data_IF_336696096625
#
_entry.id   IF_336696096625
#
_cell.length_a   1.000
_cell.length_b   1.000
_cell.length_c   1.000
_cell.angle_alpha   90.00
_cell.angle_beta   90.00
_cell.angle_gamma   90.00
#
_symmetry.space_group_name_H-M   'P 1'
#
loop_
_entity.id
_entity.type
_entity.pdbx_description
1 polymer ?
#
# COMPACT_ATOMS: atom_id res chain seq x y z
N UNK A 1 -2.94 0.83 -0.46
CA UNK A 1 -3.85 1.57 0.67
C UNK A 1 -3.50 2.98 0.82
N UNK A 2 -2.50 3.06 1.29
CA UNK A 2 -1.82 4.85 2.09
C UNK A 2 -1.46 5.73 0.83
N UNK A 3 -1.14 5.01 -0.55
CA UNK A 3 -1.15 6.08 -1.80
C UNK A 3 -1.82 6.68 -2.44
N UNK A 4 -3.42 5.30 -2.36
CA UNK A 4 -4.89 5.94 -3.26
C UNK A 4 -4.87 7.06 -2.32
N UNK A 5 -5.28 6.77 -1.01
CA UNK A 5 -5.99 7.75 -0.08
C UNK A 5 -4.86 9.32 -0.26
N UNK A 6 -3.46 8.94 -0.15
CA UNK A 6 -2.79 10.08 -0.42
C UNK A 6 -3.48 11.02 -1.99
N UNK A 7 -3.52 10.29 -2.26
CA UNK A 7 -3.77 10.97 -3.97
C UNK A 7 -5.21 11.08 -3.88
N UNK A 8 -6.23 10.54 -3.39
CA UNK A 8 -7.06 10.77 -3.50
C UNK A 8 -8.25 11.39 -2.83
N UNK A 9 -7.84 11.79 -1.39
CA UNK A 9 -8.24 12.71 -0.46
C UNK A 9 -7.44 13.65 0.20
N UNK A 10 -6.16 13.39 0.63
CA UNK A 10 -4.79 14.42 0.62
C UNK A 10 -4.53 15.43 0.22
N UNK A 11 -4.30 15.20 -1.26
CA UNK A 11 -3.62 16.19 -2.15
C UNK A 11 -4.80 16.58 -2.76
N UNK A 12 -6.11 16.24 -2.68
CA UNK A 12 -7.43 16.99 -3.32
C UNK A 12 -7.54 18.03 -2.32
N UNK A 13 -7.30 17.75 -1.25
CA UNK A 13 -7.86 18.94 0.01
C UNK A 13 -6.69 19.75 0.66
N UNK A 14 -5.60 19.16 -0.05
CA UNK A 14 -4.78 20.61 0.30
C UNK A 14 -3.85 21.07 -0.97
N UNK A 15 -4.62 21.06 -1.94
CA UNK A 15 -4.17 21.44 -2.74
C UNK A 15 -2.70 21.50 -3.40
N UNK A 16 -2.40 20.15 -3.10
CA UNK A 16 -0.31 19.74 -3.29
C UNK A 16 -0.64 18.46 -3.85
N UNK A 17 0.52 18.48 -4.76
CA UNK A 17 1.12 17.38 -5.57
C UNK A 17 2.22 16.92 -5.46
N UNK A 18 2.66 15.96 -5.00
CA UNK A 18 4.01 15.18 -4.76
C UNK A 18 4.30 15.18 -6.39
N UNK A 19 6.11 15.62 -5.96
CA UNK A 19 6.86 15.68 -7.12
C UNK A 19 7.71 14.37 -7.76
N UNK A 20 7.84 13.30 -6.36
CA UNK A 20 8.04 12.14 -6.61
C UNK A 20 7.31 10.94 -5.78
N UNK A 21 7.59 9.78 -6.09
CA UNK A 21 6.51 8.75 -5.17
C UNK A 21 7.77 7.59 -5.24
N UNK A 22 8.41 6.95 -4.30
CA UNK A 22 9.10 5.85 -3.76
C UNK A 22 8.33 4.93 -3.60
N UNK A 23 8.54 3.47 -3.94
CA UNK A 23 7.95 2.16 -3.54
C UNK A 23 8.76 1.53 -3.06
N UNK A 24 9.06 1.34 -1.76
CA UNK A 24 9.87 0.73 -1.08
C UNK A 24 9.41 -0.94 -1.48
N UNK A 25 10.65 -1.94 -1.34
CA UNK A 25 10.41 -3.27 -1.38
C UNK A 25 11.53 -4.16 -0.84
N UNK A 26 11.17 -5.42 -0.24
CA UNK A 26 12.18 -6.19 0.10
C UNK A 26 12.50 -7.51 -0.68
N UNK A 27 13.45 -8.46 -0.87
CA UNK A 27 13.67 -9.90 -1.40
C UNK A 27 12.87 -10.48 -0.43
N UNK A 28 13.01 -10.54 0.65
CA UNK A 28 12.21 -11.52 1.27
C UNK A 28 10.49 -11.30 1.73
N UNK A 29 10.10 -9.90 1.28
CA UNK A 29 8.70 -9.78 1.19
C UNK A 29 7.91 -10.09 -0.09
N UNK A 30 9.31 -9.99 -0.94
CA UNK A 30 8.30 -10.39 -2.68
C UNK A 30 8.60 -12.29 -2.61
N UNK A 31 9.53 -12.78 -1.89
CA UNK A 31 9.21 -14.39 -1.76
C UNK A 31 8.20 -14.64 -0.84
N UNK A 32 7.84 -13.95 -0.18
CA UNK A 32 6.48 -14.07 0.56
C UNK A 32 5.45 -14.11 -0.53
N UNK A 33 5.20 -12.94 -1.29
CA UNK A 33 4.60 -12.96 -1.62
C UNK A 33 3.96 -13.88 -2.92
N UNK A 34 5.14 -14.43 -3.38
CA UNK A 34 5.08 -15.48 -4.04
C UNK A 34 5.34 -16.92 -3.73
N UNK A 35 5.09 -17.01 -2.79
CA UNK A 35 4.73 -17.98 -1.77
C UNK A 35 5.52 -18.92 -0.90
N UNK A 36 6.71 -18.49 -0.45
CA UNK A 36 7.59 -18.96 0.37
C UNK A 36 6.63 -18.55 1.78
N UNK A 37 7.26 -19.77 2.92
CA UNK A 37 7.03 -19.73 3.95
C UNK A 37 7.51 -18.55 4.87
N UNK A 38 7.24 -18.15 5.65
CA UNK A 38 7.88 -16.79 6.81
C UNK A 38 8.99 -17.52 7.37
N UNK A 39 9.60 -18.76 7.86
CA UNK A 39 10.46 -19.35 8.18
C UNK A 39 11.85 -19.43 7.38
N UNK A 40 11.24 -19.80 6.05
CA UNK A 40 12.12 -19.66 5.03
C UNK A 40 12.90 -18.35 4.45
N UNK A 41 12.49 -17.70 4.79
CA UNK A 41 12.72 -16.07 4.11
C UNK A 41 14.10 -15.65 3.95
N UNK A 42 14.74 -16.57 4.78
CA UNK A 42 16.60 -16.05 4.86
C UNK A 42 17.23 -16.68 4.14
N UNK A 43 16.13 -17.94 3.23
CA UNK A 43 17.61 -18.93 2.24
C UNK A 43 16.94 -18.17 1.21
N UNK A 44 18.10 -18.30 0.04
CA UNK A 44 17.90 -17.72 -1.43
C UNK A 44 16.40 -18.68 -1.93
N UNK A 45 15.78 -17.85 -2.25
CA UNK A 45 14.98 -18.67 -3.78
C UNK A 45 14.24 -17.88 -4.49
N UNK A 46 15.14 -17.77 -5.67
CA UNK A 46 14.82 -17.16 -6.89
C UNK A 46 13.22 -17.35 -7.57
N UNK A 47 12.98 -18.56 -7.84
CA UNK A 47 11.51 -18.84 -8.00
C UNK A 47 10.05 -18.05 -7.38
N UNK A 48 10.11 -18.27 -5.87
CA UNK A 48 9.33 -17.54 -4.98
C UNK A 48 9.16 -15.99 -5.03
N UNK A 49 10.69 -15.43 -4.92
CA UNK A 49 10.93 -14.39 -5.62
C UNK A 49 9.93 -13.97 -7.26
N UNK A 50 10.66 -14.54 -7.97
CA UNK A 50 10.13 -14.57 -9.39
C UNK A 50 8.13 -13.98 -9.57
N UNK A 51 7.56 -15.44 -8.66
CA UNK A 51 6.38 -15.54 -8.70
C UNK A 51 5.78 -14.25 -7.64
N UNK A 52 6.53 -13.72 -6.49
CA UNK A 52 6.06 -12.30 -5.81
C UNK A 52 6.21 -11.30 -6.72
N UNK A 53 6.88 -10.73 -7.52
CA UNK A 53 7.31 -9.72 -8.36
C UNK A 53 6.20 -9.19 -8.50
N UNK A 54 4.73 -10.11 -9.46
CA UNK A 54 3.80 -9.48 -9.86
C UNK A 54 2.88 -8.37 -8.92
N UNK A 55 3.34 -8.67 -7.53
CA UNK A 55 2.83 -7.74 -6.46
C UNK A 55 3.56 -6.15 -6.64
N UNK A 56 4.92 -6.39 -6.82
CA UNK A 56 5.48 -4.92 -6.57
C UNK A 56 4.97 -4.23 -8.31
N UNK A 57 4.96 -5.10 -9.27
CA UNK A 57 4.40 -4.97 -10.52
C UNK A 57 2.85 -4.36 -10.46
N UNK A 58 2.19 -4.74 -10.18
CA UNK A 58 0.83 -3.91 -9.62
C UNK A 58 1.11 -2.59 -8.89
N UNK A 59 1.71 -2.38 -7.57
CA UNK A 59 2.11 -0.99 -7.70
C UNK A 59 2.49 -0.20 -8.19
N UNK A 60 3.86 -0.49 -9.08
CA UNK A 60 4.26 -0.51 -10.18
C UNK A 60 3.14 0.32 -10.71
N UNK A 61 2.64 -0.32 -11.79
CA UNK A 61 1.13 0.33 -12.81
C UNK A 61 0.20 1.18 -11.92
N UNK A 62 -0.29 1.17 -10.47
CA UNK A 62 -1.17 1.48 -9.67
C UNK A 62 -0.38 2.82 -9.76
N UNK A 63 0.70 3.53 -9.46
CA UNK A 63 1.18 4.56 -9.39
C UNK A 63 1.29 5.16 -10.83
N UNK A 64 1.71 4.53 -11.62
CA UNK A 64 1.39 5.13 -13.25
C UNK A 64 0.06 5.78 -13.71
N UNK A 65 -0.99 4.82 -13.04
CA UNK A 65 -2.29 5.09 -13.05
C UNK A 65 -2.54 6.88 -12.50
N UNK A 66 -2.06 7.16 -11.66
CA UNK A 66 -1.67 8.40 -11.13
C UNK A 66 -0.92 9.63 -11.70
N UNK A 67 -0.25 9.51 -12.98
CA UNK A 67 0.19 9.87 -13.54
C UNK A 67 1.53 10.37 -13.33
N UNK A 68 2.40 9.23 -11.93
CA UNK A 68 3.48 8.95 -11.81
C UNK A 68 4.58 7.95 -12.30
N UNK A 69 6.15 7.59 -12.58
CA UNK A 69 6.82 7.03 -12.75
C UNK A 69 7.69 6.81 -10.85
N UNK A 70 7.26 5.46 -10.53
CA UNK A 70 8.28 5.71 -9.44
C UNK A 70 9.48 5.33 -9.31
N UNK A 71 10.05 5.60 -8.31
CA UNK A 71 11.52 5.00 -8.24
C UNK A 71 11.14 3.81 -7.11
N UNK A 72 12.07 2.89 -7.22
CA UNK A 72 12.11 1.47 -6.48
C UNK A 72 13.15 1.13 -5.64
N UNK A 73 12.63 1.58 -4.26
CA UNK A 73 14.00 1.29 -2.94
C UNK A 73 14.20 0.24 -2.62
N UNK A 74 14.99 -0.93 -2.90
CA UNK A 74 14.97 -1.77 -2.75
C UNK A 74 15.92 -1.97 -1.44
N UNK A 75 15.30 -2.15 0.13
CA UNK A 75 15.44 -2.26 1.28
C UNK A 75 16.77 -3.83 1.12
N UNK A 76 17.90 -3.66 1.56
CA UNK A 76 18.86 -4.60 1.28
C UNK A 76 18.66 -5.25 2.57
N UNK A 77 18.59 -6.53 3.16
CA UNK A 77 18.87 -7.12 3.82
C UNK A 77 20.23 -8.24 3.91
N UNK A 78 20.74 -8.73 4.71
CA UNK A 78 22.18 -9.10 5.29
C UNK A 78 22.07 -10.75 4.95
N UNK A 79 20.71 -11.12 4.43
CA UNK A 79 20.62 -12.94 3.19
C UNK A 79 20.11 -12.73 2.38
N UNK A 80 19.54 -11.46 1.45
CA UNK A 80 19.90 -11.30 0.24
C UNK A 80 20.95 -11.33 -0.23
N UNK A 81 20.61 -11.92 -1.36
CA UNK A 81 21.57 -12.43 -2.58
C UNK A 81 21.84 -11.49 -3.84
N UNK A 82 23.07 -11.27 -4.17
CA UNK A 82 22.93 -10.47 -5.58
C UNK A 82 22.33 -11.13 -6.39
N UNK A 83 22.11 -12.20 -6.79
CA UNK A 83 21.09 -13.05 -7.67
C UNK A 83 20.00 -12.19 -7.71
N UNK A 84 19.45 -12.44 -6.37
CA UNK A 84 17.72 -12.20 -5.91
C UNK A 84 17.59 -10.60 -5.76
N UNK A 85 18.73 -10.24 -5.56
CA UNK A 85 18.52 -8.08 -5.97
C UNK A 85 18.55 -7.79 -7.65
N UNK A 86 19.66 -8.72 -8.13
CA UNK A 86 19.63 -8.48 -9.83
C UNK A 86 18.01 -8.99 -10.72
N UNK A 87 17.42 -10.03 -10.13
CA UNK A 87 16.35 -10.52 -10.69
C UNK A 87 14.99 -9.17 -10.15
N UNK A 88 15.49 -8.75 -9.11
CA UNK A 88 14.30 -7.64 -8.66
C UNK A 88 14.35 -6.24 -9.74
N UNK A 89 15.90 -5.93 -9.47
CA UNK A 89 16.33 -4.47 -10.05
C UNK A 89 16.02 -5.13 -11.63
N UNK A 90 16.30 -5.90 -12.28
CA UNK A 90 15.88 -6.20 -14.05
C UNK A 90 14.35 -6.45 -14.36
N UNK A 91 13.43 -6.72 -13.19
CA UNK A 91 11.89 -6.75 -13.38
C UNK A 91 11.78 -4.87 -13.43
N UNK A 92 12.03 -4.34 -12.64
CA UNK A 92 11.99 -3.06 -12.47
C UNK A 92 12.40 -2.25 -13.63
N UNK A 93 13.16 -2.58 -13.91
CA UNK A 93 13.61 -2.20 -15.70
C UNK A 93 13.25 -2.37 -16.60
N UNK A 94 12.84 -3.77 -16.95
CA UNK A 94 11.47 -4.28 -17.92
C UNK A 94 10.44 -3.72 -17.84
N UNK A 95 10.44 -2.52 -16.59
CA UNK A 95 8.90 -1.58 -16.36
C UNK A 95 9.37 -0.16 -16.53
N UNK A 96 10.14 0.33 -16.92
CA UNK A 96 11.07 1.22 -17.47
C UNK A 96 10.42 2.23 -15.89
N UNK A 97 11.20 1.92 -14.73
CA UNK A 97 11.05 2.28 -13.83
C UNK A 97 12.44 2.36 -13.24
N UNK A 98 12.92 3.54 -12.68
CA UNK A 98 14.48 3.58 -12.05
C UNK A 98 14.36 2.49 -10.32
N UNK A 99 15.73 1.99 -10.12
CA UNK A 99 15.71 1.49 -8.94
C UNK A 99 16.83 1.80 -8.09
N UNK A 100 16.83 1.58 -6.82
CA UNK A 100 17.92 1.86 -6.13
C UNK A 100 18.78 0.39 -4.85
N UNK A 101 19.44 0.13 -4.60
CA UNK A 101 19.20 -0.41 -3.51
C UNK A 101 19.87 0.11 -2.64
N UNK A 102 18.94 0.34 -1.24
CA UNK A 102 19.29 0.86 0.29
C UNK A 102 19.94 0.07 0.81
N UNK A 103 20.76 0.59 1.66
CA UNK A 103 21.50 -0.02 2.82
C UNK A 103 21.55 1.15 4.02
N UNK A 104 20.55 1.77 3.87
CA UNK A 104 20.63 2.63 4.84
C UNK A 104 20.61 2.38 6.21
N UNK A 105 19.79 1.53 6.25
CA UNK A 105 19.74 0.66 7.62
C UNK A 105 21.00 0.22 8.26
N UNK A 106 21.72 -0.19 7.37
CA UNK A 106 23.52 -0.54 7.84
C UNK A 106 24.50 0.44 8.13
N UNK A 107 24.05 1.76 7.44
CA UNK A 107 25.34 2.68 6.77
C UNK A 107 24.89 3.78 6.83
N UNK A 108 23.34 4.35 7.48
CA UNK A 108 23.09 5.27 7.49
C UNK A 108 22.57 6.32 6.37
N UNK A 109 23.32 7.52 6.39
CA UNK A 109 22.70 8.04 4.90
C UNK A 109 23.31 8.32 3.76
N UNK A 110 24.62 7.66 4.18
CA UNK A 110 25.74 6.79 2.96
C UNK A 110 25.01 5.67 2.58
N UNK A 111 24.10 4.77 2.54
CA UNK A 111 23.92 4.12 2.18
C UNK A 111 22.08 4.07 1.42
N UNK A 112 21.96 5.44 1.67
CA UNK A 112 20.84 6.24 0.65
C UNK A 112 20.77 6.79 -0.34
N UNK A 113 22.52 7.14 -0.79
CA UNK A 113 22.60 8.11 -1.85
C UNK A 113 22.54 7.83 -3.17
N UNK A 114 22.39 6.66 -3.61
CA UNK A 114 21.58 6.34 -4.99
C UNK A 114 20.10 6.31 -5.16
N UNK A 115 19.48 6.09 -4.14
CA UNK A 115 18.16 6.77 -3.89
C UNK A 115 17.73 7.65 -3.95
N UNK A 116 18.52 8.80 -2.72
CA UNK A 116 18.53 9.94 -3.32
C UNK A 116 18.97 10.98 -4.76
N UNK A 117 19.47 10.52 -5.16
CA UNK A 117 20.21 11.36 -6.22
C UNK A 117 19.04 10.46 -7.60
N UNK A 118 18.35 9.38 -7.44
CA UNK A 118 17.56 9.46 -8.42
C UNK A 118 15.92 9.76 -8.19
N UNK A 119 15.91 9.60 -6.99
CA UNK A 119 14.62 10.64 -6.32
C UNK A 119 14.91 12.00 -6.60
N UNK A 120 16.18 12.40 -6.86
CA UNK A 120 15.98 13.90 -7.35
C UNK A 120 16.28 14.49 -8.57
N UNK A 121 16.58 13.15 -9.54
CA UNK A 121 16.50 13.16 -10.84
C UNK A 121 14.86 13.03 -11.31
N UNK A 122 13.92 12.53 -10.42
CA UNK A 122 12.64 12.20 -10.70
C UNK A 122 11.72 12.96 -10.21
N UNK A 123 11.44 14.31 -9.35
CA UNK A 123 11.83 15.62 -9.07
C UNK A 123 11.48 16.62 -10.01
N UNK A 124 12.58 16.18 -11.05
CA UNK A 124 13.05 17.27 -12.12
C UNK A 124 11.78 16.99 -13.34
N UNK A 125 11.28 15.86 -13.42
CA UNK A 125 10.20 15.47 -14.47
C UNK A 125 8.86 15.80 -14.13
N UNK A 126 7.78 16.24 -15.06
CA UNK A 126 6.73 17.10 -15.30
C UNK A 126 5.59 15.70 -14.50
N UNK A 127 5.04 15.70 -13.04
CA UNK A 127 3.83 15.15 -12.90
C UNK A 127 2.69 15.56 -13.75
N UNK A 128 2.36 14.50 -14.48
CA UNK A 128 0.78 14.77 -15.08
C UNK A 128 -0.73 13.72 -14.41
N UNK A 129 -0.98 14.65 -12.90
CA UNK A 129 -1.72 14.24 -11.49
C UNK A 129 -2.63 13.74 -12.23
N UNK A 130 -3.64 13.36 -11.94
CA UNK A 130 -4.56 12.63 -12.58
C UNK A 130 -5.27 11.40 -11.15
N UNK A 131 -6.55 12.18 -10.56
CA UNK A 131 -7.15 11.56 -9.65
C UNK A 131 -8.05 10.21 -10.57
N UNK A 132 -8.34 9.18 -9.32
CA UNK A 132 -8.59 8.07 -9.95
C UNK A 132 -10.40 8.06 -10.47
N UNK A 133 -11.07 8.72 -9.78
CA UNK A 133 -12.63 9.14 -10.28
C UNK A 133 -12.53 10.72 -9.61
N UNK A 134 -13.66 11.08 -9.92
CA UNK A 134 -14.39 12.46 -9.77
C UNK A 134 -15.34 12.28 -9.08
N UNK A 135 -14.88 14.05 -7.92
CA UNK A 135 -15.71 14.04 -6.72
C UNK A 135 -17.54 13.74 -7.42
N UNK A 136 -17.77 13.79 -8.46
CA UNK A 136 -19.05 14.28 -8.94
C UNK A 136 -20.09 13.04 -9.16
N UNK A 137 -18.99 11.86 -9.37
CA UNK A 137 -19.36 10.43 -9.63
C UNK A 137 -20.35 9.77 -8.57
N UNK A 138 -21.10 9.34 -8.67
CA UNK A 138 -21.62 8.05 -7.64
C UNK A 138 -20.99 7.49 -7.06
N UNK A 139 -20.97 6.99 -5.87
CA UNK A 139 -20.41 6.33 -4.95
C UNK A 139 -19.81 4.80 -4.87
N UNK A 140 -21.07 4.05 -5.79
CA UNK A 140 -20.83 3.15 -6.37
C UNK A 140 -19.89 2.80 -7.52
N UNK A 141 -19.73 3.85 -8.28
CA UNK A 141 -18.44 4.68 -9.27
C UNK A 141 -17.06 4.36 -8.72
N UNK A 142 -17.05 5.51 -7.78
CA UNK A 142 -15.55 5.69 -7.03
C UNK A 142 -15.27 4.31 -6.18
N UNK A 143 -16.09 3.50 -5.91
CA UNK A 143 -15.85 2.36 -4.83
C UNK A 143 -14.74 1.76 -6.49
N UNK A 144 -15.84 0.98 -7.92
CA UNK A 144 -15.82 0.47 -8.29
C UNK A 144 -14.35 0.74 -8.85
N UNK A 145 -13.68 2.12 -9.41
CA UNK A 145 -12.76 2.58 -9.90
C UNK A 145 -11.65 1.87 -9.05
N UNK A 146 -12.02 2.23 -7.57
CA UNK A 146 -10.66 1.69 -6.90
C UNK A 146 -10.66 0.57 -6.60
N UNK A 147 -11.80 -0.24 -6.57
CA UNK A 147 -11.58 -1.65 -6.98
C UNK A 147 -10.73 -2.79 -8.12
N UNK A 148 -11.33 -2.16 -9.12
CA UNK A 148 -10.69 -2.69 -10.38
C UNK A 148 -9.23 -1.69 -11.05
N UNK A 149 -9.22 -0.43 -10.74
CA UNK A 149 -8.19 -0.08 -11.25
C UNK A 149 -6.90 -0.24 -10.03
N UNK A 150 -6.77 -0.02 -9.05
CA UNK A 150 -6.31 -0.50 -7.77
C UNK A 150 -6.07 -1.63 -7.54
N UNK A 151 -6.93 -2.03 -7.24
CA UNK A 151 -6.79 -3.51 -6.68
C UNK A 151 -6.72 -4.45 -7.66
N UNK A 152 -7.27 -4.53 -8.55
CA UNK A 152 -7.32 -5.76 -9.94
C UNK A 152 -8.70 -6.32 -9.41
N UNK A 153 -9.88 -6.14 -8.94
CA UNK A 153 -10.69 -6.46 -8.46
C UNK A 153 -11.90 -6.88 -10.38
N UNK A 154 -12.60 -8.14 -10.38
CA UNK A 154 -13.44 -7.92 -11.34
C UNK A 154 -14.55 -6.91 -11.58
N UNK A 155 -14.95 -6.44 -10.01
CA UNK A 155 -15.91 -5.42 -9.67
C UNK A 155 -16.07 -5.68 -8.30
N UNK A 156 -17.62 -5.07 -8.22
CA UNK A 156 -17.68 -4.57 -6.63
C UNK A 156 -19.13 -5.49 -5.85
N UNK A 157 -19.40 -5.82 -5.04
CA UNK A 157 -20.70 -6.53 -4.72
C UNK A 157 -20.68 -5.63 -3.48
N UNK A 158 -22.14 -5.47 -3.29
CA UNK A 158 -22.90 -4.39 -1.85
C UNK A 158 -23.45 -5.09 -0.91
N UNK A 159 -23.61 -5.35 0.15
CA UNK A 159 -24.92 -5.79 0.95
C UNK A 159 -25.94 -5.10 0.73
N UNK A 160 -26.89 -5.39 1.33
CA UNK A 160 -28.07 -4.47 1.54
C UNK A 160 -28.28 -3.20 2.37
N UNK A 161 -27.46 -3.67 3.58
CA UNK A 161 -27.15 -2.56 4.51
C UNK A 161 -26.15 -1.38 3.63
N UNK A 162 -24.47 -1.95 3.01
CA UNK A 162 -24.30 -0.96 2.34
C UNK A 162 -24.69 -0.14 1.11
N UNK A 163 -25.97 -0.72 0.66
CA UNK A 163 -26.57 -0.31 -0.48
C UNK A 163 -27.99 1.09 0.14
N UNK A 164 -28.17 0.60 1.14
CA UNK A 164 -29.28 1.32 1.82
C UNK A 164 -28.69 2.87 2.82
N UNK A 165 -27.10 2.51 3.15
CA UNK A 165 -25.90 3.66 3.61
C UNK A 165 -25.86 4.72 2.19
N UNK A 166 -25.49 4.32 1.30
CA UNK A 166 -24.70 5.19 0.69
C UNK A 166 -26.17 5.95 0.00
N UNK A 167 -27.28 5.31 -0.30
CA UNK A 167 -28.38 6.15 -0.62
C UNK A 167 -28.94 7.50 0.19
N UNK A 168 -28.77 6.85 1.87
CA UNK A 168 -29.11 8.07 3.04
C UNK A 168 -27.77 9.05 2.96
N UNK A 169 -26.76 8.98 2.60
CA UNK A 169 -25.69 9.64 2.54
C UNK A 169 -26.24 10.58 1.36
N UNK A 170 -26.60 10.01 -0.13
CA UNK A 170 -26.59 10.77 -1.37
C UNK A 170 -27.81 11.85 -0.88
N UNK A 171 -28.72 11.16 -0.26
CA UNK A 171 -29.83 12.38 -0.03
C UNK A 171 -29.40 13.11 1.38
N UNK A 172 -28.47 13.04 2.14
CA UNK A 172 -28.16 13.92 3.22
C UNK A 172 -27.65 15.08 2.32
N UNK A 173 -27.07 14.93 0.77
CA UNK A 173 -26.61 15.70 -0.22
C UNK A 173 -25.15 15.79 -0.17
N UNK A 174 -24.61 14.39 0.33
CA UNK A 174 -23.33 14.04 0.91
C UNK A 174 -22.23 13.60 -0.59
N UNK A 175 -22.43 13.50 -1.55
CA UNK A 175 -22.87 12.48 -2.93
C UNK A 175 -21.30 13.39 -3.23
N UNK A 176 -20.78 14.32 -2.93
CA UNK A 176 -19.54 14.79 -3.92
C UNK A 176 -17.98 14.44 -3.04
N UNK A 177 -18.11 13.59 -1.23
CA UNK A 177 -17.16 13.69 -1.13
C UNK A 177 -16.22 12.36 -1.19
N UNK A 178 -15.28 12.14 -1.15
CA UNK A 178 -13.89 11.20 -1.27
C UNK A 178 -13.85 10.32 -0.96
N UNK A 179 -13.98 8.55 -1.22
CA UNK A 179 -14.49 7.53 -0.59
C UNK A 179 -12.48 6.95 0.34
N UNK A 180 -13.33 6.18 1.19
CA UNK A 180 -11.91 5.59 2.20
C UNK A 180 -11.86 4.41 2.39
N UNK A 181 -11.96 2.99 1.23
CA UNK A 181 -11.84 2.20 1.63
C UNK A 181 -10.95 1.68 2.56
N UNK A 182 -11.45 0.73 3.75
CA UNK A 182 -11.15 0.02 4.64
C UNK A 182 -11.34 -1.10 4.04
N UNK A 183 -10.41 -2.19 3.88
CA UNK A 183 -9.94 -3.38 3.93
C UNK A 183 -8.60 -3.81 4.07
N UNK A 184 -8.60 -5.46 4.38
CA UNK A 184 -7.15 -5.76 4.74
C UNK A 184 -5.88 -5.36 3.97
N UNK A 185 -4.80 -4.58 4.65
CA UNK A 185 -3.38 -4.69 4.01
C UNK A 185 -3.00 -5.52 3.65
N UNK A 186 -2.74 -7.48 3.51
CA UNK A 186 -2.19 -8.02 3.72
C UNK A 186 -2.76 -8.90 1.95
N UNK A 187 -3.73 -8.05 1.38
CA UNK A 187 -3.84 -8.49 -0.03
C UNK A 187 -4.21 -7.86 -0.38
N UNK A 188 -4.04 -7.54 -1.84
CA UNK A 188 -5.38 -6.65 -2.39
C UNK A 188 -6.43 -6.67 -2.90
N UNK A 189 -6.67 -7.88 -2.89
CA UNK A 189 -8.39 -8.17 -2.22
C UNK A 189 -8.93 -8.12 -0.79
N UNK A 190 -10.03 -8.10 -0.48
CA UNK A 190 -10.22 -8.28 0.71
C UNK A 190 -9.98 -9.43 2.17
N UNK A 191 -9.37 -10.29 0.83
CA UNK A 191 -9.26 -11.77 1.62
C UNK A 191 -7.74 -12.24 2.05
N UNK A 192 -7.15 -11.63 3.23
CA UNK A 192 -5.60 -11.93 3.53
C UNK A 192 -4.80 -13.08 3.19
N UNK A 193 -5.70 -14.09 2.82
CA UNK A 193 -5.07 -15.25 2.53
C UNK A 193 -4.14 -15.25 1.26
N UNK A 194 -4.94 -14.07 0.10
CA UNK A 194 -4.65 -13.82 -1.21
C UNK A 194 -3.21 -13.52 -1.48
N UNK A 195 -2.00 -13.68 -1.55
CA UNK A 195 -0.77 -13.00 -1.79
C UNK A 195 -0.26 -12.92 -3.50
N UNK A 196 0.60 -12.15 -3.43
CA UNK A 196 0.80 -11.79 -5.06
C UNK A 196 -0.07 -10.73 -5.58
N UNK A 197 -0.34 -10.97 -6.90
CA UNK A 197 -1.45 -11.01 -7.87
C UNK A 197 -2.52 -11.10 -8.17
N UNK A 198 -3.36 -11.76 -6.98
CA UNK A 198 -4.81 -12.26 -7.10
C UNK A 198 -5.22 -11.44 -8.28
N UNK A 199 -6.13 -12.60 -8.81
CA UNK A 199 -6.90 -12.22 -10.11
C UNK A 199 -8.43 -12.98 -9.74
N UNK A 200 -9.54 -12.87 -11.00
CA UNK A 200 -10.31 -13.00 -10.95
C UNK A 200 -11.40 -13.21 -9.21
N UNK A 201 -11.33 -12.25 -8.50
CA UNK A 201 -12.34 -12.01 -7.38
C UNK A 201 -13.14 -10.23 -7.40
N UNK A 202 -13.83 -10.55 -6.45
CA UNK A 202 -14.79 -9.37 -6.08
C UNK A 202 -14.59 -9.00 -5.14
N UNK A 203 -14.10 -7.67 -4.90
CA UNK A 203 -14.85 -7.00 -3.70
C UNK A 203 -15.85 -6.69 -2.66
N UNK A 204 -16.05 -7.11 -1.94
CA UNK A 204 -17.88 -7.21 -1.04
C UNK A 204 -17.88 -6.10 0.43
N UNK A 205 -18.15 -4.86 -0.21
CA UNK A 205 -18.97 -3.81 0.50
C UNK A 205 -19.95 -4.32 1.39
N UNK A 206 -19.75 -3.90 2.92
CA UNK A 206 -20.58 -5.29 4.00
C UNK A 206 -21.56 -3.78 4.22
N UNK A 207 -20.55 -2.48 4.94
CA UNK A 207 -21.61 -1.50 4.93
C UNK A 207 -20.37 -0.18 4.74
N UNK A 208 -21.29 1.17 5.26
CA UNK A 208 -20.50 2.16 4.64
C UNK A 208 -20.64 3.00 5.79
N UNK A 209 -20.08 3.38 6.36
CA UNK A 209 -19.72 4.74 7.06
C UNK A 209 -19.12 6.11 6.79
N UNK A 210 -19.31 7.40 7.74
CA UNK A 210 -19.58 8.28 6.90
C UNK A 210 -18.43 8.93 8.19
N UNK A 211 -17.23 9.37 7.84
CA UNK A 211 -16.36 10.71 8.84
C UNK A 211 -16.73 11.75 8.24
N UNK A 212 -17.92 12.79 8.62
CA UNK A 212 -18.09 14.08 8.09
C UNK A 212 -17.41 14.90 8.26
N UNK A 213 -16.73 15.53 9.60
CA UNK A 213 -15.79 16.28 9.98
C UNK A 213 -14.53 16.11 9.16
N UNK A 214 -13.87 14.96 8.60
CA UNK A 214 -13.09 14.45 7.80
C UNK A 214 -13.04 15.02 6.60
N UNK A 215 -14.28 14.25 5.91
CA UNK A 215 -14.93 14.74 4.94
C UNK A 215 -14.92 13.81 3.75
N UNK A 216 -14.79 12.57 4.13
CA UNK A 216 -15.28 11.27 3.26
C UNK A 216 -16.30 10.03 3.87
N UNK A 217 -16.55 8.98 2.86
CA UNK A 217 -17.07 8.07 3.69
C UNK A 217 -16.44 6.87 3.81
N UNK A 218 -16.67 5.75 4.47
CA UNK A 218 -15.67 4.49 4.87
C UNK A 218 -16.21 3.40 4.23
N UNK A 219 -16.41 3.07 2.60
CA UNK A 219 -16.92 1.26 1.99
C UNK A 219 -15.98 0.25 3.47
N UNK A 220 -16.44 -0.24 4.14
CA UNK A 220 -15.83 -1.41 4.66
C UNK A 220 -15.96 -2.49 3.92
N UNK A 221 -14.50 -3.20 3.59
CA UNK A 221 -14.90 -4.40 3.33
C UNK A 221 -13.76 -5.32 3.64
N UNK A 222 -14.47 -6.48 3.85
CA UNK A 222 -13.65 -7.76 4.62
C UNK A 222 -13.76 -7.51 6.24
N UNK A 223 -13.33 -7.97 7.20
CA UNK A 223 -13.57 -7.85 8.61
C UNK A 223 -12.24 -6.67 8.94
N UNK A 224 -12.26 -6.12 9.61
CA UNK A 224 -11.46 -4.90 10.09
C UNK A 224 -11.43 -4.94 11.74
N UNK A 225 -10.31 -5.00 12.31
CA UNK A 225 -10.18 -4.73 13.81
C UNK A 225 -9.88 -3.51 13.90
N UNK A 226 -10.73 -3.01 14.44
CA UNK A 226 -10.86 -1.41 15.27
C UNK A 226 -10.05 -1.52 16.40
N UNK A 227 -10.01 -2.41 17.02
CA UNK A 227 -9.87 -2.16 18.47
C UNK A 227 -8.46 -3.84 18.70
N UNK A 228 -7.32 -3.84 18.99
CA UNK A 228 -6.14 -4.54 18.42
C UNK A 228 -6.28 -4.87 20.24
N UNK A 229 -6.31 -6.49 20.77
CA UNK A 229 -6.10 -6.77 22.01
C UNK A 229 -4.92 -6.95 22.23
N UNK A 230 -4.00 -6.74 23.22
CA UNK A 230 -3.06 -7.20 24.01
C UNK A 230 -2.82 -8.63 23.35
N UNK A 231 -1.25 -8.91 23.33
CA UNK A 231 -1.15 -10.27 23.29
C UNK A 231 -0.75 -11.06 24.35
N UNK A 232 -0.87 -12.27 25.01
CA UNK A 232 -0.56 -12.91 26.26
C UNK A 232 0.69 -12.27 26.75
N UNK A 233 1.13 -11.91 26.53
CA UNK A 233 2.49 -11.38 27.41
C UNK A 233 2.65 -10.31 26.71
N UNK A 234 2.03 -9.44 27.42
CA UNK A 234 2.24 -7.96 26.89
C UNK A 234 3.82 -7.25 26.96
N UNK A 235 4.36 -6.38 26.26
CA UNK A 235 5.12 -5.37 27.07
C UNK A 235 5.15 -5.09 27.82
N UNK A 236 3.94 -4.31 28.30
CA UNK A 236 3.84 -3.98 29.89
C UNK A 236 4.39 -4.43 30.93
N UNK A 237 4.58 -5.87 31.30
CA UNK A 237 4.99 -6.89 31.88
C UNK A 237 6.46 -6.66 31.94
N UNK A 238 7.44 -6.28 30.89
CA UNK A 238 8.53 -6.07 31.12
C UNK A 238 9.14 -4.73 30.97
N UNK A 239 8.41 -3.37 30.19
CA UNK A 239 8.26 -1.82 30.73
C UNK A 239 8.95 -1.85 32.55
N UNK A 240 10.36 -1.07 32.35
CA UNK A 240 10.64 -0.63 33.52
C UNK A 240 11.67 0.43 33.30
N UNK A 241 11.64 1.23 34.80
CA UNK A 241 12.42 2.81 34.80
C UNK A 241 13.38 2.20 36.04
N UNK A 242 14.56 2.51 35.74
CA UNK A 242 15.93 2.56 36.77
C UNK A 242 15.80 4.10 37.40
N UNK A 243 16.56 4.04 38.27
CA UNK A 243 17.38 5.05 39.29
C UNK A 243 17.86 6.51 38.76
N UNK A 244 18.65 5.62 37.55
CA UNK A 244 18.80 6.88 36.55
C UNK A 244 17.87 7.47 35.72
N UNK A 245 16.68 7.20 35.88
CA UNK A 245 15.30 7.46 34.66
C UNK A 245 15.98 6.66 32.76
N UNK A 246 16.57 5.62 32.97
CA UNK A 246 16.24 4.76 31.63
C UNK A 246 15.76 4.06 31.48
N UNK A 247 14.72 3.95 30.61
CA UNK A 247 13.83 2.98 30.27
C UNK A 247 14.14 1.78 29.38
N UNK A 248 14.09 0.79 30.40
CA UNK A 248 14.23 -0.55 30.12
C UNK A 248 12.56 -1.09 29.10
N UNK A 249 12.48 -2.77 28.08
CA UNK A 249 11.62 -2.88 28.03
C UNK A 249 10.80 -2.32 26.68
N UNK A 250 11.10 -1.19 26.20
CA UNK A 250 9.91 0.22 25.57
C UNK A 250 10.38 -0.29 23.70
N UNK A 251 11.58 -1.16 23.52
CA UNK A 251 11.59 -0.78 21.95
C UNK A 251 12.72 -2.55 21.71
#
# INVERSE_FOLDING_TARGET
>A
LGAEKFFDIKCRKCDYIPDAVVIVATVRALKYHGGADLKELKQENTKALQNGLENLGKHIENMKTFGFSPVVSINKFETDTDAEIEILAGYCKTRGVEVAVNESWARGGEGAIDLAEKVVKAVEKPVNYKALYELTDSYEEKIKAVATKMYGADGVEYSGKAKKQIRTIENLGLKNLPICIAKTQKSLSDNAKLRGRPKGFMITIREVEMAAGAGFIIPIAGSIMRMPGLPPRPSAEDIDIDSEGNISGLF
#
